data_IF_776413637415
#
_entry.id   IF_776413637415
#
_cell.length_a   1.000
_cell.length_b   1.000
_cell.length_c   1.000
_cell.angle_alpha   90.00
_cell.angle_beta   90.00
_cell.angle_gamma   90.00
#
_symmetry.space_group_name_H-M   'P 1'
#
loop_
_entity.id
_entity.type
_entity.pdbx_description
1 polymer ?
#
# COMPACT_ATOMS: atom_id res chain seq x y z
N UNK A 1 -21.77 56.18 -13.54
CA UNK A 1 -19.75 54.96 -12.66
C UNK A 1 -19.17 54.75 -13.85
N UNK A 2 -17.87 55.53 -13.95
CA UNK A 2 -17.07 54.48 -15.00
C UNK A 2 -16.07 54.03 -14.53
N UNK A 3 -15.98 53.04 -14.27
CA UNK A 3 -15.29 51.61 -13.43
C UNK A 3 -13.85 52.15 -14.51
N UNK A 4 -13.02 52.88 -13.59
CA UNK A 4 -11.40 53.68 -13.66
C UNK A 4 -10.49 52.23 -13.59
N UNK A 5 -10.81 51.37 -14.75
CA UNK A 5 -9.93 50.16 -15.64
C UNK A 5 -9.06 50.45 -16.51
N UNK A 6 -9.40 51.46 -17.25
CA UNK A 6 -9.18 51.55 -18.18
C UNK A 6 -7.95 52.78 -18.53
N UNK A 7 -7.18 52.64 -18.01
CA UNK A 7 -5.64 53.27 -18.31
C UNK A 7 -4.63 52.38 -18.12
N UNK A 8 -4.77 50.92 -17.99
CA UNK A 8 -3.41 50.65 -17.97
C UNK A 8 -3.03 50.57 -19.81
N UNK A 9 -1.74 50.84 -19.94
CA UNK A 9 -0.79 50.32 -21.50
C UNK A 9 -0.79 49.22 -21.45
N UNK A 10 -0.99 48.82 -22.89
CA UNK A 10 -0.93 47.28 -23.83
C UNK A 10 0.28 46.76 -22.57
N UNK A 11 1.33 47.51 -22.49
CA UNK A 11 2.64 46.63 -21.98
C UNK A 11 2.61 46.32 -20.27
N UNK A 12 1.90 47.28 -19.78
CA UNK A 12 1.31 47.01 -17.99
C UNK A 12 0.67 45.82 -17.86
N UNK A 13 -0.39 45.49 -18.97
CA UNK A 13 -1.25 44.60 -19.23
C UNK A 13 -0.20 42.83 -19.54
N UNK A 14 0.53 43.05 -20.18
CA UNK A 14 1.34 42.18 -20.37
C UNK A 14 2.33 41.85 -19.22
N UNK A 15 2.86 42.57 -18.50
CA UNK A 15 3.57 42.64 -17.44
C UNK A 15 2.80 41.98 -16.49
N UNK A 16 1.67 42.13 -16.27
CA UNK A 16 0.49 41.48 -15.00
C UNK A 16 0.64 40.21 -15.07
N UNK A 17 -0.03 39.88 -17.00
CA UNK A 17 -0.21 38.18 -17.25
C UNK A 17 0.92 37.92 -17.28
N UNK A 18 2.17 38.25 -17.25
CA UNK A 18 3.55 37.82 -16.87
C UNK A 18 3.81 36.98 -15.72
N UNK A 19 3.41 38.14 -14.60
CA UNK A 19 3.11 38.14 -13.27
C UNK A 19 2.70 37.14 -12.50
N UNK A 20 1.25 37.26 -13.27
CA UNK A 20 0.31 35.76 -13.06
C UNK A 20 0.39 35.00 -13.41
N UNK A 21 1.37 34.51 -13.86
CA UNK A 21 1.59 33.50 -14.40
C UNK A 21 3.32 32.46 -13.83
N UNK A 22 3.40 33.32 -12.76
CA UNK A 22 4.78 32.91 -11.68
C UNK A 22 4.19 32.39 -10.71
N UNK A 23 2.77 32.71 -10.66
CA UNK A 23 2.14 32.07 -8.86
C UNK A 23 1.49 30.53 -9.16
N UNK A 24 1.76 30.40 -10.60
CA UNK A 24 0.78 28.75 -10.99
C UNK A 24 2.00 28.19 -11.02
N UNK A 25 3.00 27.97 -10.11
CA UNK A 25 4.19 26.94 -9.93
C UNK A 25 3.49 25.53 -10.01
N UNK A 26 4.59 24.53 -10.96
CA UNK A 26 3.81 23.21 -11.29
C UNK A 26 3.72 22.82 -9.49
N UNK A 27 2.49 22.24 -9.01
CA UNK A 27 1.72 21.44 -8.08
C UNK A 27 2.80 20.56 -7.43
N UNK A 28 4.17 20.63 -7.09
CA UNK A 28 4.79 19.40 -7.08
C UNK A 28 4.54 18.68 -6.18
N UNK A 29 3.89 17.57 -6.21
CA UNK A 29 3.21 16.90 -5.88
C UNK A 29 3.87 15.93 -4.14
N UNK A 30 3.57 17.17 -2.90
CA UNK A 30 4.24 16.70 -1.71
C UNK A 30 3.39 14.92 -1.73
N UNK A 31 4.79 14.10 -2.38
CA UNK A 31 4.40 12.79 -2.17
C UNK A 31 3.78 12.65 -0.27
N UNK A 32 2.75 12.38 -0.07
CA UNK A 32 2.15 11.67 1.21
C UNK A 32 2.73 10.81 1.14
N UNK A 33 3.59 10.57 2.25
CA UNK A 33 4.62 9.02 2.90
C UNK A 33 3.18 8.78 3.81
N UNK A 34 2.47 7.88 2.56
CA UNK A 34 1.49 6.81 3.41
C UNK A 34 1.92 6.08 3.77
N UNK A 35 2.01 6.07 5.28
CA UNK A 35 2.68 4.98 6.23
C UNK A 35 1.67 3.85 5.77
N UNK A 36 2.67 2.94 5.31
CA UNK A 36 1.80 1.72 4.41
C UNK A 36 1.29 0.75 6.20
N UNK A 37 0.01 0.80 6.06
CA UNK A 37 -0.70 -0.12 6.77
C UNK A 37 0.51 -1.60 6.74
N UNK A 38 0.45 -2.18 7.16
CA UNK A 38 1.34 -3.25 7.39
C UNK A 38 0.62 -4.56 6.29
N UNK A 39 1.18 -4.05 4.98
CA UNK A 39 0.81 -4.90 3.63
C UNK A 39 0.65 -6.42 4.41
N UNK A 40 -0.37 -6.95 3.89
CA UNK A 40 -0.72 -8.99 4.28
C UNK A 40 0.34 -9.24 2.85
N UNK A 41 1.88 -9.67 3.72
CA UNK A 41 2.67 -9.66 2.91
C UNK A 41 3.28 -10.99 3.04
N UNK A 42 3.55 -12.22 2.07
CA UNK A 42 4.24 -13.37 2.78
C UNK A 42 5.16 -13.36 3.77
N UNK A 43 5.99 -12.06 3.61
CA UNK A 43 7.52 -12.08 4.80
C UNK A 43 7.08 -12.05 6.07
N UNK A 44 6.08 -11.30 5.93
CA UNK A 44 5.44 -10.03 7.47
C UNK A 44 4.63 -11.52 8.18
N UNK A 45 3.70 -12.02 7.57
CA UNK A 45 2.78 -13.34 7.71
C UNK A 45 3.21 -14.52 8.47
N UNK A 46 3.95 -15.26 7.25
CA UNK A 46 4.95 -16.44 7.70
C UNK A 46 5.37 -16.71 8.95
N UNK A 47 6.48 -16.10 9.26
CA UNK A 47 6.98 -16.47 10.64
C UNK A 47 5.59 -16.23 11.60
N UNK A 48 4.87 -15.78 12.13
CA UNK A 48 3.63 -15.91 12.52
C UNK A 48 2.83 -16.84 12.80
N UNK A 49 2.67 -16.88 11.55
CA UNK A 49 1.82 -18.52 11.35
C UNK A 49 2.59 -19.69 11.54
N UNK A 50 4.00 -19.79 11.15
CA UNK A 50 4.70 -20.82 11.46
C UNK A 50 4.81 -21.21 12.98
N UNK A 51 5.23 -19.67 13.22
CA UNK A 51 5.43 -20.21 15.29
C UNK A 51 3.76 -20.99 15.59
N UNK A 52 2.65 -20.35 15.53
CA UNK A 52 1.32 -20.34 15.53
C UNK A 52 0.73 -21.74 15.45
N UNK A 53 0.92 -22.28 14.03
CA UNK A 53 0.47 -23.44 13.42
C UNK A 53 1.57 -24.77 14.44
N UNK A 54 2.42 -24.33 14.14
CA UNK A 54 3.79 -25.65 14.65
C UNK A 54 2.99 -25.51 16.17
N UNK A 55 2.88 -24.86 17.39
CA UNK A 55 2.44 -24.75 18.35
C UNK A 55 1.27 -25.66 18.84
N UNK A 56 0.50 -25.17 17.98
CA UNK A 56 -0.99 -26.11 17.82
C UNK A 56 -0.73 -27.31 17.33
N UNK A 57 -0.33 -27.75 16.29
CA UNK A 57 0.20 -29.27 16.14
C UNK A 57 0.60 -29.78 17.20
N UNK A 58 1.67 -29.35 17.55
CA UNK A 58 2.09 -30.01 19.02
C UNK A 58 1.18 -30.11 20.59
N UNK A 59 0.59 -29.35 20.66
CA UNK A 59 -0.66 -28.93 21.48
C UNK A 59 -1.79 -30.27 21.19
N UNK A 60 -2.03 -30.59 20.00
CA UNK A 60 -3.21 -31.29 19.71
C UNK A 60 -2.84 -32.47 19.08
N UNK A 61 -1.50 -32.70 19.02
CA UNK A 61 -0.53 -33.92 18.38
C UNK A 61 -1.32 -34.03 17.00
N UNK A 62 -1.35 -33.40 16.53
CA UNK A 62 -1.45 -33.15 14.67
C UNK A 62 -0.45 -33.15 14.08
N UNK A 63 0.02 -34.18 13.47
CA UNK A 63 1.14 -34.81 12.38
C UNK A 63 1.05 -33.86 11.18
N UNK A 64 0.31 -33.23 10.86
CA UNK A 64 0.18 -32.07 9.13
C UNK A 64 -1.24 -31.64 9.45
N UNK A 65 -0.76 -30.50 8.28
CA UNK A 65 -2.00 -29.84 7.90
C UNK A 65 -1.65 -28.62 6.58
N UNK A 66 -2.71 -28.54 6.16
CA UNK A 66 -2.09 -27.44 4.70
C UNK A 66 -3.44 -26.14 5.46
N UNK A 67 -2.69 -24.95 4.95
CA UNK A 67 -3.01 -23.82 5.68
C UNK A 67 -3.01 -22.86 4.21
N UNK A 68 -4.28 -22.31 3.94
CA UNK A 68 -4.29 -21.15 2.82
C UNK A 68 -5.45 -20.61 3.17
N UNK A 69 -5.06 -18.98 3.59
CA UNK A 69 -5.73 -17.75 3.71
C UNK A 69 -6.36 -16.81 2.20
N UNK A 70 -7.34 -16.53 1.93
CA UNK A 70 -7.37 -15.70 0.75
C UNK A 70 -7.41 -14.21 1.51
N UNK A 71 -6.89 -13.54 0.70
CA UNK A 71 -7.48 -12.22 1.09
C UNK A 71 -7.15 -11.54 -0.57
N UNK A 72 -8.27 -10.46 -0.35
CA UNK A 72 -8.95 -9.23 -1.69
C UNK A 72 -9.06 -10.41 -2.70
N UNK A 73 -9.74 -11.30 -2.67
CA UNK A 73 -9.86 -12.33 -4.06
C UNK A 73 -8.90 -13.06 -4.47
N UNK A 74 -7.96 -12.86 -3.82
CA UNK A 74 -6.58 -13.92 -4.09
C UNK A 74 -6.04 -14.70 -2.93
N UNK A 75 -5.02 -15.68 -3.40
CA UNK A 75 -4.55 -16.79 -1.98
C UNK A 75 -3.55 -15.93 -1.99
N UNK A 76 -3.23 -15.15 -0.67
CA UNK A 76 -2.38 -14.30 0.39
C UNK A 76 -1.01 -15.23 0.69
N UNK A 77 -1.63 -16.33 1.80
CA UNK A 77 -1.01 -17.30 1.82
C UNK A 77 -1.03 -19.20 1.72
N UNK A 78 -0.04 -20.10 1.15
CA UNK A 78 -0.85 -21.04 1.36
C UNK A 78 0.64 -22.01 1.77
N UNK A 79 0.61 -22.88 2.26
CA UNK A 79 1.39 -23.72 3.18
C UNK A 79 1.15 -24.95 3.68
N UNK A 80 1.83 -26.12 3.43
CA UNK A 80 1.39 -27.45 4.20
C UNK A 80 2.63 -27.48 5.35
N UNK A 81 2.11 -28.00 6.67
CA UNK A 81 3.39 -28.03 7.56
C UNK A 81 3.17 -29.73 8.25
N UNK A 82 3.79 -30.12 8.48
CA UNK A 82 3.93 -31.48 8.69
C UNK A 82 4.03 -32.58 7.77
N UNK A 83 3.34 -33.45 7.83
CA UNK A 83 3.41 -34.75 6.63
C UNK A 83 1.94 -35.01 6.99
N UNK A 84 1.42 -35.11 5.58
CA UNK A 84 0.33 -35.62 5.02
C UNK A 84 -0.25 -37.52 5.34
N UNK A 85 1.38 -37.92 5.23
CA UNK A 85 1.26 -39.79 5.68
C UNK A 85 2.46 -40.07 6.52
N UNK A 86 2.54 -39.98 7.71
CA UNK A 86 3.52 -39.90 8.64
C UNK A 86 4.71 -41.09 8.55
N UNK A 87 4.32 -42.30 7.83
CA UNK A 87 4.32 -43.78 7.48
C UNK A 87 5.75 -43.28 6.21
N UNK A 88 5.02 -42.89 5.35
CA UNK A 88 5.60 -42.16 3.82
C UNK A 88 6.17 -40.78 3.94
N UNK A 89 6.15 -40.23 5.35
CA UNK A 89 6.93 -38.97 5.14
C UNK A 89 6.29 -37.74 4.21
N UNK A 90 5.79 -38.14 3.70
CA UNK A 90 5.06 -37.10 2.60
C UNK A 90 4.25 -36.03 2.95
#
# INVERSE_FOLDING_TARGET
>A
MKIGYLFLNKHQLILLALFLSLIIGPITSAQIKTESTPYFTKENIEPFLDSLITSLMKEQNIIGCGISIVNDSSIAFSKGYGYSDLENKN
#
